data_IF_994983602379
#
_entry.id   IF_994983602379
#
_cell.length_a   1.000
_cell.length_b   1.000
_cell.length_c   1.000
_cell.angle_alpha   90.00
_cell.angle_beta   90.00
_cell.angle_gamma   90.00
#
_symmetry.space_group_name_H-M   'P 1'
#
loop_
_entity.id
_entity.type
_entity.pdbx_description
1 polymer ?
#
# COMPACT_ATOMS: atom_id res chain seq x y z
N UNK A 1 14.79 6.99 -19.02
CA UNK A 1 14.22 6.87 -17.91
C UNK A 1 13.24 5.66 -18.10
N UNK A 2 13.27 4.46 -18.15
CA UNK A 2 11.78 3.27 -18.05
C UNK A 2 11.28 3.75 -16.50
N UNK A 3 10.42 4.09 -16.86
CA UNK A 3 9.48 3.86 -15.52
C UNK A 3 8.93 2.92 -16.03
N UNK A 4 8.82 1.93 -15.05
CA UNK A 4 7.68 0.68 -14.98
C UNK A 4 6.16 1.18 -14.75
N UNK A 5 5.21 0.80 -15.57
CA UNK A 5 4.20 1.53 -14.97
C UNK A 5 3.07 0.34 -14.08
N UNK A 6 2.56 0.95 -13.63
CA UNK A 6 1.29 0.58 -12.33
C UNK A 6 1.50 -1.29 -12.83
N UNK A 7 1.73 -2.06 -11.83
CA UNK A 7 1.94 -4.01 -11.96
C UNK A 7 0.10 -3.44 -11.43
N UNK A 8 -0.85 -4.71 -11.79
CA UNK A 8 -1.86 -5.11 -12.26
C UNK A 8 -2.43 -6.23 -11.63
N UNK A 9 -1.46 -6.56 -11.00
CA UNK A 9 -1.11 -8.33 -10.50
C UNK A 9 -1.07 -9.15 -11.97
N UNK A 10 -0.91 -9.15 -12.31
CA UNK A 10 -1.58 -9.53 -14.25
C UNK A 10 -0.17 -10.95 -13.50
N UNK A 11 0.69 -11.38 -13.10
CA UNK A 11 1.34 -12.06 -12.79
C UNK A 11 1.28 -13.24 -12.06
N UNK A 12 0.88 -12.63 -11.15
CA UNK A 12 0.27 -13.86 -9.36
C UNK A 12 -1.06 -14.10 -10.45
N UNK A 13 -1.77 -13.50 -11.12
CA UNK A 13 -3.22 -13.95 -11.22
C UNK A 13 -2.86 -15.09 -12.61
N UNK A 14 -1.86 -14.89 -13.28
CA UNK A 14 -1.67 -15.74 -14.63
C UNK A 14 -1.10 -17.22 -13.65
N UNK A 15 -0.54 -17.47 -12.43
CA UNK A 15 -0.24 -18.14 -11.69
C UNK A 15 -1.40 -18.84 -11.47
N UNK A 16 -2.10 -18.44 -10.35
CA UNK A 16 -3.60 -18.56 -9.89
C UNK A 16 -4.04 -19.26 -11.18
N UNK A 17 -4.37 -18.89 -12.28
CA UNK A 17 -5.06 -19.55 -13.45
C UNK A 17 -4.17 -20.67 -13.81
N UNK A 18 -3.15 -20.61 -14.18
CA UNK A 18 -2.48 -22.32 -14.25
C UNK A 18 -2.42 -23.48 -13.67
N UNK A 19 -2.31 -23.13 -12.21
CA UNK A 19 -2.00 -23.80 -11.40
C UNK A 19 -3.66 -24.29 -11.03
N UNK A 20 -4.97 -23.45 -11.49
CA UNK A 20 -6.06 -23.34 -10.59
C UNK A 20 -6.01 -23.45 -9.39
N UNK A 21 -5.22 -22.87 -8.56
CA UNK A 21 -5.19 -22.69 -7.04
C UNK A 21 -4.70 -21.39 -6.52
N UNK A 22 -5.05 -20.84 -5.01
CA UNK A 22 -4.72 -19.43 -4.68
C UNK A 22 -2.94 -19.99 -4.43
N UNK A 23 -2.31 -18.82 -4.08
CA UNK A 23 -0.97 -18.96 -3.94
C UNK A 23 -0.74 -18.75 -2.46
N UNK A 24 -0.28 -20.05 -1.62
CA UNK A 24 -0.02 -20.02 -0.22
C UNK A 24 1.07 -18.53 0.57
N UNK A 25 0.76 -18.05 1.27
CA UNK A 25 1.79 -17.25 1.89
C UNK A 25 2.63 -17.92 3.12
N UNK A 26 3.50 -18.31 3.40
CA UNK A 26 4.10 -18.87 4.40
C UNK A 26 5.26 -17.78 5.17
N UNK A 27 5.35 -17.93 6.10
CA UNK A 27 6.45 -17.20 6.82
C UNK A 27 7.88 -18.16 6.74
N UNK A 28 8.37 -17.81 6.39
CA UNK A 28 10.65 -18.46 7.31
C UNK A 28 11.10 -17.99 7.87
N UNK A 29 10.84 -18.54 9.33
CA UNK A 29 11.17 -17.77 10.47
C UNK A 29 12.94 -18.01 10.49
N UNK A 30 13.82 -18.40 9.62
CA UNK A 30 14.88 -17.81 9.56
C UNK A 30 15.98 -17.04 8.92
N UNK A 31 14.78 -16.59 7.50
CA UNK A 31 14.77 -15.62 6.88
C UNK A 31 13.82 -14.48 6.71
N UNK A 32 12.79 -14.51 7.87
CA UNK A 32 12.34 -13.76 8.83
C UNK A 32 11.15 -12.48 7.32
N UNK A 33 10.70 -13.70 6.81
CA UNK A 33 10.43 -13.17 5.46
C UNK A 33 9.43 -14.69 4.45
N UNK A 34 9.31 -14.17 3.47
CA UNK A 34 8.54 -15.40 2.51
C UNK A 34 9.86 -16.21 2.03
N UNK A 35 9.48 -17.92 1.87
CA UNK A 35 10.81 -19.03 1.86
C UNK A 35 11.19 -18.67 0.16
N UNK A 36 10.88 -17.48 -0.46
CA UNK A 36 11.14 -17.24 -1.87
C UNK A 36 11.45 -15.78 -1.96
N UNK A 37 12.81 -15.31 -2.76
CA UNK A 37 12.75 -13.96 -3.02
C UNK A 37 11.84 -13.74 -4.02
N UNK A 38 11.21 -14.33 -4.79
CA UNK A 38 10.19 -14.06 -5.74
C UNK A 38 8.83 -13.63 -5.44
N UNK A 39 8.59 -14.89 -4.49
CA UNK A 39 7.23 -14.87 -3.76
C UNK A 39 7.10 -13.50 -2.75
N UNK A 40 8.32 -13.25 -1.84
CA UNK A 40 8.47 -12.10 -1.32
C UNK A 40 8.31 -10.46 -2.36
N UNK A 41 9.09 -10.16 -3.47
CA UNK A 41 9.15 -9.46 -4.23
C UNK A 41 7.30 -9.33 -5.29
N UNK A 42 7.06 -11.03 -5.09
CA UNK A 42 5.51 -10.99 -5.84
C UNK A 42 4.26 -10.28 -5.36
N UNK A 43 4.72 -10.35 -3.70
CA UNK A 43 3.83 -10.29 -2.53
C UNK A 43 3.69 -8.43 -2.09
N UNK A 44 4.98 -8.18 -2.14
CA UNK A 44 5.56 -6.58 -1.96
C UNK A 44 4.36 -5.70 -3.05
N UNK A 45 4.65 -6.18 -4.08
CA UNK A 45 4.49 -5.47 -5.46
C UNK A 45 2.62 -5.34 -5.22
N UNK A 46 2.09 -7.03 -5.56
CA UNK A 46 0.83 -6.87 -5.31
C UNK A 46 0.19 -6.02 -3.99
N UNK A 47 0.69 -6.32 -3.05
CA UNK A 47 0.23 -5.19 -1.50
C UNK A 47 0.67 -4.24 -2.23
N UNK A 48 1.48 -3.21 -2.90
CA UNK A 48 1.79 -1.86 -3.09
C UNK A 48 0.75 -1.59 -4.07
N UNK A 49 0.10 -2.49 -5.02
CA UNK A 49 -0.83 -2.24 -6.14
C UNK A 49 -2.70 -1.83 -5.20
N UNK A 50 -2.73 -2.92 -4.30
CA UNK A 50 -3.43 -3.10 -3.07
C UNK A 50 -4.06 -1.89 -2.32
N UNK A 51 -2.35 -1.60 -1.84
CA UNK A 51 -2.75 0.03 -1.53
C UNK A 51 -2.76 1.47 -2.00
N UNK A 52 -2.56 1.53 -3.01
CA UNK A 52 -2.52 2.60 -3.92
C UNK A 52 -3.91 2.56 -4.27
N UNK A 53 -4.42 1.31 -4.65
CA UNK A 53 -5.86 1.44 -5.09
C UNK A 53 -7.11 1.34 -4.60
N UNK A 54 -7.20 0.53 -3.59
CA UNK A 54 -8.13 0.19 -2.35
C UNK A 54 -8.40 0.98 -0.94
N UNK A 55 -6.51 1.03 -0.69
CA UNK A 55 -6.81 2.03 0.81
C UNK A 55 -6.98 3.14 0.82
N UNK A 56 -8.18 3.64 1.85
CA UNK A 56 -8.06 5.57 1.65
C UNK A 56 -7.68 6.28 2.57
N UNK A 57 -5.99 5.67 2.49
CA UNK A 57 -4.92 6.68 3.05
C UNK A 57 -5.56 7.95 4.36
N UNK A 58 -6.68 7.28 4.76
CA UNK A 58 -6.97 8.79 5.56
C UNK A 58 -6.20 8.64 7.46
N UNK A 59 -5.13 8.40 7.37
CA UNK A 59 -4.50 8.11 8.43
C UNK A 59 -3.34 7.90 8.75
N UNK A 60 -2.80 8.48 9.97
CA UNK A 60 -1.18 8.55 9.78
C UNK A 60 -0.85 7.47 9.53
N UNK A 61 -0.94 6.49 10.59
CA UNK A 61 -0.44 4.94 9.70
C UNK A 61 -1.15 3.71 9.42
N UNK A 62 -0.78 2.65 8.98
CA UNK A 62 -1.01 1.79 8.86
C UNK A 62 -1.61 1.27 10.37
N UNK A 63 -0.80 1.65 11.00
CA UNK A 63 -1.02 0.97 12.77
C UNK A 63 -2.24 1.38 13.17
N UNK A 64 -2.24 2.60 13.30
CA UNK A 64 -3.64 3.66 13.54
C UNK A 64 -4.91 3.37 12.68
N UNK A 65 -4.89 2.27 11.82
CA UNK A 65 -6.41 2.31 10.68
C UNK A 65 -6.67 1.06 11.77
N UNK A 66 -8.56 1.08 11.57
CA UNK A 66 -9.70 0.22 12.12
C UNK A 66 -8.61 -1.01 11.46
N UNK A 67 -9.11 -2.05 12.00
CA UNK A 67 -8.98 -3.52 12.16
C UNK A 67 -9.84 -3.65 10.87
N UNK A 68 -11.57 -3.54 10.69
CA UNK A 68 -12.02 -3.95 9.88
C UNK A 68 -11.39 -3.39 8.54
N UNK A 69 -10.69 -1.99 8.56
CA UNK A 69 -10.73 -1.47 7.23
C UNK A 69 -9.36 -2.30 6.34
N UNK A 70 -8.36 -2.34 7.51
CA UNK A 70 -7.67 -3.11 7.22
C UNK A 70 -7.59 -4.61 6.97
N UNK A 71 -8.94 -5.80 7.15
CA UNK A 71 -9.40 -6.79 6.50
C UNK A 71 -9.96 -6.20 5.45
N UNK A 72 -10.43 -5.43 5.17
CA UNK A 72 -11.30 -5.31 3.58
C UNK A 72 -10.33 -5.30 2.68
N UNK A 73 -8.65 -3.81 3.15
CA UNK A 73 -8.18 -3.91 1.95
C UNK A 73 -7.12 -4.87 2.00
N UNK A 74 -7.26 -6.18 3.01
CA UNK A 74 -6.10 -7.20 2.77
C UNK A 74 -7.22 -8.05 1.94
N UNK A 75 -8.38 -8.65 2.23
CA UNK A 75 -9.17 -8.95 1.35
C UNK A 75 -9.00 -8.68 -0.43
N UNK A 76 -8.69 -7.80 -1.10
CA UNK A 76 -8.15 -7.45 -1.76
C UNK A 76 -6.95 -8.40 -2.63
N UNK A 77 -6.67 -8.82 -1.49
CA UNK A 77 -5.74 -10.09 -1.90
C UNK A 77 -6.14 -11.89 -2.18
N UNK A 78 -7.43 -11.47 -1.91
CA UNK A 78 -7.78 -13.25 -1.86
C UNK A 78 -8.09 -13.23 -2.95
N UNK A 79 -8.35 -12.54 -4.13
CA UNK A 79 -8.05 -12.85 -5.72
C UNK A 79 -6.78 -13.97 -5.96
N UNK A 80 -5.42 -13.62 -5.48
CA UNK A 80 -4.89 -14.73 -5.85
C UNK A 80 -3.84 -14.94 -4.56
N UNK A 81 -3.91 -14.91 -3.54
CA UNK A 81 -3.58 -15.31 -1.95
C UNK A 81 -4.15 -16.25 -1.66
N UNK A 82 -4.36 -17.51 -0.59
CA UNK A 82 -4.93 -17.76 0.07
C UNK A 82 -4.95 -17.56 1.28
N UNK A 83 -5.51 -16.46 2.00
CA UNK A 83 -5.51 -15.80 3.40
C UNK A 83 -6.38 -16.44 4.40
N UNK A 84 -7.38 -17.48 4.01
CA UNK A 84 -8.14 -18.01 5.03
C UNK A 84 -6.75 -19.38 6.18
N UNK A 85 -5.86 -19.79 5.58
CA UNK A 85 -5.00 -20.50 6.08
C UNK A 85 -4.20 -19.57 6.55
N UNK A 86 -3.84 -18.58 6.43
CA UNK A 86 -2.52 -17.54 7.15
C UNK A 86 -2.02 -18.12 8.98
N UNK A 87 -1.79 -18.83 9.11
CA UNK A 87 -1.05 -18.44 10.64
C UNK A 87 -0.65 -17.25 10.64
N UNK A 88 -0.74 -17.02 12.79
CA UNK A 88 -0.21 -15.78 12.92
C UNK A 88 1.37 -15.43 12.68
N UNK A 89 2.24 -15.80 12.22
CA UNK A 89 3.59 -15.36 11.95
C UNK A 89 3.00 -14.77 10.59
N UNK A 90 3.01 -15.58 9.74
CA UNK A 90 2.48 -15.14 8.25
C UNK A 90 1.70 -13.70 7.84
N UNK A 91 0.66 -13.87 8.89
CA UNK A 91 -0.34 -12.83 9.03
C UNK A 91 0.34 -11.59 9.68
N UNK A 92 1.37 -11.46 10.65
CA UNK A 92 2.36 -10.69 10.85
C UNK A 92 3.54 -10.13 10.15
N UNK A 93 3.66 -10.80 9.10
CA UNK A 93 4.32 -10.41 8.13
C UNK A 93 3.83 -9.69 6.96
N UNK A 94 2.63 -10.35 6.49
CA UNK A 94 1.96 -9.77 5.60
C UNK A 94 1.49 -8.12 5.69
N UNK A 95 0.50 -8.14 7.27
CA UNK A 95 0.72 -6.52 7.92
C UNK A 95 2.19 -6.17 7.96
N UNK A 96 3.37 -6.40 8.40
CA UNK A 96 4.83 -5.80 7.98
C UNK A 96 4.81 -5.08 6.77
N UNK A 97 4.74 -5.88 5.64
CA UNK A 97 4.44 -5.31 4.42
C UNK A 97 3.28 -4.48 4.05
N UNK A 98 2.04 -4.39 4.30
CA UNK A 98 1.11 -3.92 4.35
C UNK A 98 1.71 -1.95 4.60
N UNK A 99 2.02 -2.28 5.93
CA UNK A 99 2.63 -1.20 6.56
C UNK A 99 3.66 -0.38 6.29
N UNK A 100 4.61 -1.22 5.43
CA UNK A 100 6.32 -1.00 4.41
C UNK A 100 5.30 -0.13 3.16
N UNK A 101 4.35 -0.74 2.58
CA UNK A 101 3.85 -0.12 1.46
C UNK A 101 2.83 0.93 1.63
N UNK A 102 2.42 0.93 2.86
CA UNK A 102 1.28 2.23 3.17
C UNK A 102 1.98 3.61 3.63
N UNK A 103 3.09 3.07 4.29
CA UNK A 103 4.34 4.14 4.54
C UNK A 103 5.13 4.79 3.45
N UNK A 104 5.61 3.98 2.06
CA UNK A 104 5.80 4.63 1.03
C UNK A 104 5.29 5.11 0.19
N UNK A 105 3.98 4.49 -0.56
CA UNK A 105 2.93 5.58 -0.81
C UNK A 105 2.54 6.63 -0.27
N UNK A 106 2.60 6.73 0.82
CA UNK A 106 1.88 8.32 1.64
C UNK A 106 2.88 9.21 1.17
N UNK A 107 4.49 8.48 1.23
CA UNK A 107 5.28 9.23 1.02
C UNK A 107 5.45 9.90 -0.82
N UNK A 108 5.24 8.77 -1.36
CA UNK A 108 5.32 9.16 -2.68
C UNK A 108 4.28 10.29 -2.89
N UNK A 109 3.05 10.13 -2.40
CA UNK A 109 2.01 11.17 -2.63
C UNK A 109 2.35 12.83 -1.37
N UNK A 110 3.31 12.52 -0.53
CA UNK A 110 3.68 14.09 0.09
C UNK A 110 4.58 14.63 -1.17
N UNK A 111 5.46 14.06 -1.74
CA UNK A 111 6.83 14.37 -3.36
C UNK A 111 5.61 15.24 -4.03
N UNK A 112 4.42 14.36 -4.32
CA UNK A 112 3.62 15.00 -5.21
C UNK A 112 2.67 15.71 -4.89
N UNK A 113 2.50 16.34 -3.61
CA UNK A 113 1.67 17.22 -2.73
C UNK A 113 2.99 18.55 -2.56
N UNK A 114 4.49 18.33 -2.77
CA UNK A 114 5.26 19.07 -2.78
C UNK A 114 5.70 19.71 -4.03
N UNK A 115 5.08 19.12 -5.20
CA UNK A 115 5.69 19.46 -6.41
C UNK A 115 4.39 20.59 -6.77
N UNK A 116 3.63 21.12 -6.06
CA UNK A 116 2.48 22.44 -6.16
C UNK A 116 3.50 23.60 -5.40
N UNK A 117 2.97 24.48 -6.26
CA UNK A 117 3.99 25.87 -5.47
C UNK A 117 2.97 26.44 -4.55
N UNK A 118 1.45 26.27 -4.69
CA UNK A 118 0.27 26.63 -4.40
C UNK A 118 -0.52 25.32 -3.83
N UNK A 119 -0.59 25.38 -2.19
CA UNK A 119 -1.57 24.43 -2.00
C UNK A 119 -3.33 24.41 -2.41
N UNK A 120 -3.33 25.39 -3.04
CA UNK A 120 -5.16 25.50 -3.12
C UNK A 120 -5.66 24.75 -4.62
N UNK A 121 -4.06 25.00 -5.48
CA UNK A 121 -3.97 23.98 -6.56
C UNK A 121 -4.07 22.61 -6.64
N UNK A 122 -3.28 22.89 -5.66
CA UNK A 122 -2.87 21.16 -5.17
C UNK A 122 -4.31 19.99 -4.35
N UNK A 123 -5.14 20.82 -3.95
CA UNK A 123 -5.88 20.48 -3.14
C UNK A 123 -7.06 20.35 -4.67
N UNK A 124 -7.44 21.34 -5.29
CA UNK A 124 -8.44 20.88 -6.64
C UNK A 124 -8.19 20.36 -7.68
N UNK A 125 -6.84 20.25 -8.23
CA UNK A 125 -6.14 19.64 -9.15
C UNK A 125 -5.23 18.71 -9.08
N UNK A 126 -4.53 19.00 -8.13
CA UNK A 126 -3.35 17.87 -7.84
C UNK A 126 -3.98 16.31 -7.55
N UNK A 127 -4.71 16.19 -7.43
CA UNK A 127 -5.64 14.61 -6.89
C UNK A 127 -4.55 13.68 -7.95
N UNK A 128 -4.01 12.98 -7.55
CA UNK A 128 -3.22 11.72 -8.52
C UNK A 128 -4.19 10.56 -8.89
N UNK A 129 -4.23 10.09 -9.87
CA UNK A 129 -5.33 9.29 -10.58
C UNK A 129 -5.56 8.02 -9.84
N UNK A 130 -4.48 7.48 -9.55
CA UNK A 130 -4.81 6.07 -8.10
C UNK A 130 -6.10 6.87 -7.30
N UNK A 131 -5.88 8.03 -6.82
CA UNK A 131 -7.17 8.63 -5.69
C UNK A 131 -8.24 9.16 -6.31
N UNK A 132 -8.52 9.10 -7.91
CA UNK A 132 -9.58 9.43 -8.57
C UNK A 132 -10.97 8.69 -8.27
N UNK A 133 -12.13 9.31 -7.63
CA UNK A 133 -13.30 8.70 -7.44
C UNK A 133 -12.93 8.39 -5.43
N UNK A 134 -12.04 8.70 -4.96
CA UNK A 134 -11.73 8.84 -3.41
C UNK A 134 -11.01 10.10 -3.08
N UNK A 135 -11.57 11.34 -3.55
CA UNK A 135 -11.51 12.14 -3.31
C UNK A 135 -11.57 13.06 -1.80
N UNK A 136 -11.71 12.41 -1.06
CA UNK A 136 -12.16 12.61 0.37
C UNK A 136 -10.94 12.35 1.15
N UNK A 137 -10.00 10.77 0.59
CA UNK A 137 -8.43 10.41 1.23
C UNK A 137 -7.71 11.67 0.56
N UNK A 138 -7.80 12.31 -0.79
CA UNK A 138 -7.14 12.96 -0.76
C UNK A 138 -6.90 14.35 0.07
N UNK A 139 -8.08 14.96 0.08
CA UNK A 139 -8.48 15.86 1.22
C UNK A 139 -7.77 15.81 2.43
N UNK A 140 -7.63 14.61 3.13
CA UNK A 140 -7.48 14.51 4.19
C UNK A 140 -5.76 14.30 4.14
N UNK A 141 -5.38 13.96 3.47
CA UNK A 141 -3.98 13.84 3.08
C UNK A 141 -3.49 15.46 2.86
N UNK A 142 -3.91 16.10 2.20
CA UNK A 142 -3.51 17.48 2.28
C UNK A 142 -3.81 18.31 3.38
N UNK A 143 -4.89 18.59 4.49
CA UNK A 143 -4.85 18.65 5.50
C UNK A 143 -3.82 18.21 6.33
N UNK A 144 -3.76 16.66 6.27
CA UNK A 144 -2.28 15.79 7.21
C UNK A 144 -1.19 16.60 6.55
N UNK A 145 -0.41 16.66 5.31
CA UNK A 145 0.48 17.38 5.17
C UNK A 145 1.06 19.21 5.46
N UNK A 146 0.01 19.58 5.46
CA UNK A 146 0.35 20.88 6.10
C UNK A 146 0.09 21.02 7.91
N UNK A 147 -0.37 20.42 8.19
CA UNK A 147 -0.44 20.13 9.89
C UNK A 147 0.75 20.35 10.37
N UNK A 148 1.09 21.22 11.46
CA UNK A 148 2.39 21.82 11.71
C UNK A 148 3.16 20.36 12.13
N UNK A 149 2.63 19.19 13.20
CA UNK A 149 3.05 18.48 13.27
C UNK A 149 3.95 17.22 12.62
N UNK A 150 3.43 17.56 11.47
CA UNK A 150 4.25 16.59 9.89
C UNK A 150 4.90 17.39 9.41
N UNK A 151 4.97 18.86 9.36
CA UNK A 151 5.33 19.50 8.57
C UNK A 151 6.76 19.68 9.56
N UNK A 152 6.66 19.61 10.95
CA UNK A 152 8.25 19.92 11.86
C UNK A 152 8.60 18.31 11.96
N UNK A 153 7.98 17.62 11.66
CA UNK A 153 8.73 15.82 11.48
C UNK A 153 9.31 15.77 10.11
N UNK A 154 8.47 16.28 8.93
CA UNK A 154 9.30 16.15 7.87
C UNK A 154 10.48 16.91 7.67
N UNK A 155 10.67 17.88 8.21
CA UNK A 155 11.75 18.31 8.19
C UNK A 155 13.36 17.82 8.75
N UNK A 156 13.13 17.40 10.29
CA UNK A 156 14.06 16.65 10.92
C UNK A 156 14.66 15.21 10.59
N UNK A 157 13.51 15.14 9.35
CA UNK A 157 13.97 13.69 8.70
C UNK A 157 14.80 13.86 7.43
N UNK A 158 15.11 15.02 6.72
CA UNK A 158 15.46 15.66 5.85
C UNK A 158 17.28 15.20 5.50
#
# INVERSE_FOLDING_TARGET
KNTRGPCRQLKTAKVTRVTNSRISIRYDERHRAAPTAELHSSLAHDIGHVVRTHCPMQWKSWRVMPDEIKVEVRGQLSTNYNLEDLDEESLTYVNRLFAEMYKQWKSDLHHHFLAFDDPQVALHEGCPKELEGREDSWEWLYAHFQAPEFVNKAQVNK
#
